data_IF_377578456234
#
_entry.id   IF_377578456234
#
_cell.length_a   1.000
_cell.length_b   1.000
_cell.length_c   1.000
_cell.angle_alpha   90.00
_cell.angle_beta   90.00
_cell.angle_gamma   90.00
#
_symmetry.space_group_name_H-M   'P 1'
#
loop_
_entity.id
_entity.type
_entity.pdbx_description
1 polymer ?
#
# COMPACT_ATOMS: atom_id res chain seq x y z
N UNK A 1 -30.14 40.70 1.53
CA UNK A 1 -29.98 40.12 0.25
C UNK A 1 -29.68 38.36 0.45
N UNK A 2 -31.37 37.53 0.67
CA UNK A 2 -31.10 36.07 1.08
C UNK A 2 -31.01 35.44 0.05
N UNK A 3 -29.66 34.65 0.23
CA UNK A 3 -29.08 33.61 -0.51
C UNK A 3 -29.84 32.68 0.30
N UNK A 4 -30.76 31.70 -1.48
CA UNK A 4 -31.54 30.39 -0.98
C UNK A 4 -30.75 29.27 -0.57
N UNK A 5 -30.58 29.21 0.75
CA UNK A 5 -29.86 27.52 0.87
C UNK A 5 -30.51 26.05 -0.16
N UNK A 6 -29.80 25.97 -1.15
CA UNK A 6 -29.96 24.96 -2.02
C UNK A 6 -29.09 23.74 -1.83
N UNK A 7 -29.73 23.17 -0.16
CA UNK A 7 -29.82 21.37 -0.34
C UNK A 7 -30.03 20.74 -1.49
N UNK A 8 -29.54 20.70 -2.42
CA UNK A 8 -29.74 19.83 -3.54
C UNK A 8 -28.02 19.08 -3.93
N UNK A 9 -27.26 18.57 -3.21
CA UNK A 9 -26.32 17.46 -3.10
C UNK A 9 -26.90 16.25 -3.26
N UNK A 10 -27.59 15.80 -4.41
CA UNK A 10 -27.87 14.53 -4.73
C UNK A 10 -29.02 14.40 -5.53
N UNK A 11 -28.46 15.02 -6.92
CA UNK A 11 -29.08 14.24 -8.39
C UNK A 11 -28.40 14.18 -9.09
N UNK A 12 -27.97 13.10 -8.92
CA UNK A 12 -26.90 11.84 -9.49
C UNK A 12 -28.14 10.82 -10.58
N UNK A 13 -29.29 11.69 -10.87
CA UNK A 13 -30.23 10.46 -11.51
C UNK A 13 -29.96 10.55 -13.05
N UNK A 14 -29.11 9.75 -13.52
CA UNK A 14 -29.29 9.33 -15.19
C UNK A 14 -27.52 8.67 -15.51
N UNK A 15 -26.23 8.89 -14.90
CA UNK A 15 -25.27 8.14 -14.77
C UNK A 15 -25.34 7.05 -14.39
N UNK A 16 -24.86 6.23 -15.14
CA UNK A 16 -24.99 4.82 -15.18
C UNK A 16 -23.76 4.68 -14.06
N UNK A 17 -23.35 4.32 -12.60
CA UNK A 17 -22.24 4.56 -11.99
C UNK A 17 -21.80 2.67 -12.54
N UNK A 18 -20.69 2.93 -12.37
CA UNK A 18 -19.56 1.86 -12.28
C UNK A 18 -19.67 0.74 -11.36
N UNK A 19 -20.42 -0.19 -11.40
CA UNK A 19 -20.69 -1.36 -10.77
C UNK A 19 -19.43 -2.05 -9.90
N UNK A 20 -19.52 -2.47 -9.06
CA UNK A 20 -18.21 -2.61 -8.12
C UNK A 20 -18.56 -4.25 -8.23
N UNK A 21 -17.38 -4.87 -8.47
CA UNK A 21 -17.62 -6.06 -8.93
C UNK A 21 -16.31 -6.77 -8.04
N UNK A 22 -16.62 -8.15 -8.65
CA UNK A 22 -15.45 -9.74 -7.62
C UNK A 22 -14.24 -9.01 -7.73
N UNK A 23 -14.20 -9.08 -8.48
CA UNK A 23 -12.62 -8.43 -9.72
C UNK A 23 -12.34 -7.30 -8.83
N UNK A 24 -12.48 -5.98 -8.30
CA UNK A 24 -12.82 -4.51 -7.36
C UNK A 24 -12.30 -5.18 -5.86
N UNK A 25 -13.03 -6.30 -5.65
CA UNK A 25 -13.02 -6.68 -4.48
C UNK A 25 -11.51 -7.86 -4.14
N UNK A 26 -11.31 -8.39 -5.34
CA UNK A 26 -9.64 -9.34 -5.42
C UNK A 26 -8.54 -8.09 -5.37
N UNK A 27 -8.76 -7.34 -5.49
CA UNK A 27 -7.91 -5.78 -6.12
C UNK A 27 -7.66 -4.89 -4.95
N UNK A 28 -8.41 -4.70 -4.62
CA UNK A 28 -8.69 -4.37 -3.14
C UNK A 28 -7.95 -4.96 -1.97
N UNK A 29 -8.51 -6.19 -1.59
CA UNK A 29 -7.97 -7.40 -0.50
C UNK A 29 -6.89 -7.69 -0.77
N UNK A 30 -6.26 -7.55 -2.14
CA UNK A 30 -4.93 -7.56 -2.49
C UNK A 30 -3.58 -6.30 -1.84
N UNK A 31 -4.35 -5.27 -1.71
CA UNK A 31 -3.43 -4.52 -1.26
C UNK A 31 -2.96 -4.32 0.38
N UNK A 32 -3.94 -5.15 0.81
CA UNK A 32 -4.08 -5.62 2.45
C UNK A 32 -3.77 -6.59 3.18
N UNK A 33 -3.40 -7.39 1.76
CA UNK A 33 -2.67 -8.97 2.02
C UNK A 33 -1.57 -9.21 3.00
N UNK A 34 -1.05 -10.39 3.46
CA UNK A 34 0.25 -10.65 2.88
C UNK A 34 1.07 -10.84 1.92
N UNK A 35 1.28 -10.53 0.87
CA UNK A 35 1.48 -11.81 0.03
C UNK A 35 2.83 -11.09 -0.51
N UNK A 36 3.47 -11.95 -1.10
CA UNK A 36 5.60 -12.20 -1.83
C UNK A 36 5.53 -11.14 -3.48
N UNK A 37 4.39 -11.04 -3.59
CA UNK A 37 5.00 -9.99 -4.84
C UNK A 37 5.82 -8.78 -4.63
N UNK A 38 6.32 -8.81 -5.98
CA UNK A 38 7.20 -7.62 -5.67
C UNK A 38 6.74 -6.40 -6.45
N UNK A 39 5.66 -6.27 -7.04
CA UNK A 39 4.97 -5.20 -7.71
C UNK A 39 3.51 -5.88 -7.66
N UNK A 40 2.71 -4.65 -6.89
CA UNK A 40 1.02 -4.85 -6.49
C UNK A 40 0.67 -4.59 -7.99
N UNK A 41 1.12 -3.85 -8.76
CA UNK A 41 0.03 -3.59 -9.91
C UNK A 41 0.37 -4.36 -11.13
N UNK A 42 1.70 -4.81 -11.33
CA UNK A 42 1.68 -6.41 -12.15
C UNK A 42 1.28 -7.46 -11.48
N UNK A 43 0.99 -7.45 -10.03
CA UNK A 43 0.07 -8.77 -9.91
C UNK A 43 -1.48 -8.35 -9.83
N UNK A 44 -2.02 -7.67 -9.63
CA UNK A 44 -3.16 -7.00 -10.09
C UNK A 44 -3.67 -7.34 -11.60
N UNK A 45 -2.45 -6.50 -12.76
CA UNK A 45 -2.81 -6.47 -14.24
C UNK A 45 -3.01 -8.20 -14.62
N UNK A 46 -2.17 -9.15 -13.86
CA UNK A 46 -1.66 -10.74 -14.25
C UNK A 46 -3.26 -11.18 -13.55
N UNK A 47 -3.47 -10.88 -12.32
CA UNK A 47 -4.93 -12.09 -11.86
C UNK A 47 -6.28 -11.23 -12.42
N UNK A 48 -6.27 -10.17 -12.59
CA UNK A 48 -7.30 -9.58 -13.23
C UNK A 48 -7.74 -10.02 -14.42
N UNK A 49 -7.30 -10.67 -15.48
CA UNK A 49 -7.26 -11.09 -16.84
C UNK A 49 -8.32 -12.79 -16.08
N UNK A 50 -7.94 -13.21 -15.41
CA UNK A 50 -8.27 -14.50 -14.83
C UNK A 50 -9.95 -13.95 -14.12
N UNK A 51 -10.40 -13.22 -13.41
CA UNK A 51 -11.13 -12.96 -12.52
C UNK A 51 -11.74 -11.70 -12.89
N UNK A 52 -12.35 -12.06 -13.95
CA UNK A 52 -13.24 -11.36 -14.86
C UNK A 52 -14.76 -11.26 -14.71
N UNK A 53 -15.42 -10.49 -14.45
CA UNK A 53 -17.00 -10.44 -14.30
C UNK A 53 -17.87 -10.92 -13.00
N UNK A 54 -16.85 -11.55 -12.12
CA UNK A 54 -17.34 -12.01 -10.77
C UNK A 54 -18.34 -10.99 -10.18
N UNK A 55 -19.63 -11.33 -9.56
CA UNK A 55 -20.61 -10.61 -8.62
C UNK A 55 -19.57 -10.16 -7.63
N UNK A 56 -20.21 -8.88 -7.03
CA UNK A 56 -19.81 -8.32 -5.80
C UNK A 56 -20.19 -9.17 -4.88
N UNK A 57 -20.24 -10.22 -4.41
CA UNK A 57 -20.61 -11.62 -3.42
C UNK A 57 -19.32 -12.08 -2.67
N UNK A 58 -19.08 -11.86 -1.27
CA UNK A 58 -17.86 -12.53 -0.70
C UNK A 58 -17.69 -14.05 -0.82
N UNK A 59 -19.17 -14.83 -1.20
CA UNK A 59 -18.87 -16.35 -1.40
C UNK A 59 -18.64 -16.56 -2.82
N UNK A 60 -19.12 -15.67 -4.02
CA UNK A 60 -18.46 -16.04 -5.41
C UNK A 60 -17.19 -15.77 -5.84
N UNK A 61 -16.78 -14.63 -5.19
CA UNK A 61 -15.21 -14.49 -5.13
C UNK A 61 -14.47 -15.34 -4.52
N UNK A 62 -14.74 -16.02 -3.09
CA UNK A 62 -13.89 -17.27 -2.62
C UNK A 62 -14.44 -18.39 -3.34
N UNK A 63 -15.17 -18.85 -3.72
CA UNK A 63 -15.30 -19.93 -4.42
C UNK A 63 -14.44 -19.89 -5.99
N UNK A 64 -14.83 -18.48 -6.48
CA UNK A 64 -13.64 -18.73 -8.07
C UNK A 64 -12.28 -18.71 -7.46
N UNK A 65 -11.65 -18.07 -6.95
CA UNK A 65 -10.13 -18.36 -6.23
C UNK A 65 -10.40 -19.77 -6.12
N UNK A 66 -10.67 -20.40 -5.11
CA UNK A 66 -10.86 -22.11 -5.20
C UNK A 66 -10.84 -22.75 -6.53
N UNK A 67 -11.89 -22.49 -7.20
CA UNK A 67 -11.39 -22.72 -8.57
C UNK A 67 -10.22 -22.83 -9.76
N UNK A 68 -9.84 -21.15 -9.37
CA UNK A 68 -8.44 -21.21 -9.87
C UNK A 68 -8.06 -21.86 -9.01
N UNK A 69 -7.39 -22.01 -7.76
CA UNK A 69 -6.37 -22.96 -7.11
C UNK A 69 -6.33 -24.13 -7.36
N UNK A 70 -7.74 -24.45 -7.57
CA UNK A 70 -7.58 -26.60 -7.81
C UNK A 70 -7.59 -26.69 -9.21
N UNK A 71 -7.63 -25.89 -10.32
CA UNK A 71 -6.81 -25.91 -11.53
C UNK A 71 -5.86 -25.80 -11.67
N UNK A 72 -5.18 -24.95 -11.19
CA UNK A 72 -3.75 -24.70 -11.41
C UNK A 72 -2.77 -25.25 -10.03
N UNK A 73 -3.44 -25.50 -9.15
CA UNK A 73 -2.09 -26.72 -7.96
C UNK A 73 -1.66 -27.57 -8.89
N UNK A 74 -2.05 -28.52 -9.72
CA UNK A 74 -1.53 -30.00 -10.29
C UNK A 74 -0.58 -29.56 -11.29
N UNK A 75 0.67 -29.74 -10.82
CA UNK A 75 1.91 -29.99 -11.48
C UNK A 75 2.33 -30.96 -12.40
N UNK A 76 2.52 -31.32 -13.23
CA UNK A 76 3.35 -32.81 -13.68
C UNK A 76 4.45 -32.46 -13.98
N UNK A 77 5.28 -32.98 -13.82
CA UNK A 77 6.81 -33.20 -13.74
C UNK A 77 7.67 -32.50 -13.43
N UNK A 78 8.68 -31.88 -13.69
CA UNK A 78 9.66 -31.25 -13.26
C UNK A 78 9.10 -29.70 -12.96
N UNK A 79 9.44 -28.86 -12.07
CA UNK A 79 9.53 -27.66 -11.70
C UNK A 79 10.03 -26.71 -12.68
N UNK A 80 9.73 -25.76 -13.09
CA UNK A 80 10.40 -24.54 -13.59
C UNK A 80 9.92 -23.37 -13.37
N UNK A 81 10.30 -22.09 -14.04
CA UNK A 81 9.94 -20.51 -13.59
C UNK A 81 8.45 -20.49 -13.78
N UNK A 82 8.00 -20.78 -14.74
CA UNK A 82 5.97 -21.08 -14.92
C UNK A 82 5.59 -21.95 -13.79
N UNK A 83 6.15 -22.78 -13.44
CA UNK A 83 5.31 -23.65 -12.55
C UNK A 83 5.37 -23.35 -11.17
N UNK A 84 6.63 -22.15 -11.16
CA UNK A 84 6.98 -21.83 -9.59
C UNK A 84 6.41 -20.64 -9.54
N UNK A 85 5.58 -19.40 -10.55
CA UNK A 85 5.35 -18.62 -10.45
C UNK A 85 3.81 -19.47 -10.30
N UNK A 86 3.46 -20.17 -10.73
CA UNK A 86 2.23 -20.41 -10.25
C UNK A 86 1.75 -20.71 -9.01
N UNK A 87 2.73 -21.58 -8.43
CA UNK A 87 2.72 -22.17 -7.18
C UNK A 87 2.58 -20.70 -6.41
N UNK A 88 3.56 -19.44 -6.35
CA UNK A 88 3.67 -18.69 -5.74
C UNK A 88 2.80 -17.82 -5.54
N UNK A 89 1.48 -17.77 -7.22
CA UNK A 89 0.44 -17.15 -7.17
C UNK A 89 -0.40 -17.76 -6.25
N UNK A 90 -1.25 -18.92 -6.41
CA UNK A 90 -1.64 -20.02 -5.14
C UNK A 90 -1.19 -19.65 -3.84
N UNK A 91 -0.05 -19.36 -3.44
CA UNK A 91 -0.06 -18.79 -1.81
C UNK A 91 -0.54 -17.80 -1.99
N UNK A 92 -0.35 -16.54 -2.67
CA UNK A 92 -0.94 -15.52 -2.42
C UNK A 92 -2.39 -15.14 -2.58
N UNK A 93 -2.55 -16.02 -3.37
CA UNK A 93 -4.27 -15.70 -3.33
C UNK A 93 -5.08 -16.70 -2.43
N UNK A 94 -4.67 -17.44 -1.94
CA UNK A 94 -4.73 -18.14 -0.12
C UNK A 94 -4.81 -16.99 0.88
N UNK A 95 -4.26 -16.42 0.70
CA UNK A 95 -3.61 -15.28 1.56
C UNK A 95 -4.90 -14.04 1.29
N UNK A 96 -4.56 -13.92 0.19
CA UNK A 96 -5.97 -12.97 -0.41
C UNK A 96 -7.55 -13.39 -0.15
N UNK A 97 -7.77 -14.67 -0.11
CA UNK A 97 -8.82 -15.57 0.00
C UNK A 97 -9.47 -15.12 1.70
N UNK A 98 -8.10 -15.69 2.38
CA UNK A 98 -8.28 -15.25 3.98
C UNK A 98 -8.45 -14.38 4.37
N UNK A 99 -7.79 -12.74 3.59
CA UNK A 99 -8.08 -11.51 3.76
C UNK A 99 -9.61 -11.13 3.42
N UNK A 100 -10.14 -11.57 2.47
CA UNK A 100 -11.53 -11.66 1.77
C UNK A 100 -12.77 -12.15 2.77
N UNK A 101 -12.10 -13.41 3.20
CA UNK A 101 -13.12 -14.43 4.57
C UNK A 101 -13.22 -13.24 5.49
N UNK A 102 -12.15 -12.97 6.05
CA UNK A 102 -12.14 -12.34 7.56
C UNK A 102 -12.50 -10.54 7.59
N UNK A 103 -12.40 -10.42 6.58
CA UNK A 103 -12.94 -8.33 6.78
C UNK A 103 -14.36 -8.60 5.76
N UNK A 104 -15.08 -7.25 6.12
CA UNK A 104 -16.23 -6.89 5.82
C UNK A 104 -16.37 -6.56 4.71
N UNK A 105 -17.10 -6.95 3.67
CA UNK A 105 -16.87 -6.68 1.90
C UNK A 105 -17.91 -6.05 2.38
N UNK A 106 -17.47 -4.14 2.04
CA UNK A 106 -18.48 -3.29 2.44
C UNK A 106 -18.22 -2.30 0.63
N UNK A 107 -19.14 -2.27 -0.08
CA UNK A 107 -19.59 -1.42 -1.08
C UNK A 107 -18.54 0.13 -1.30
N UNK A 108 -17.61 0.40 -1.52
CA UNK A 108 -17.28 1.57 -0.99
C UNK A 108 -17.92 2.75 -1.79
N UNK A 109 -18.66 2.96 -2.70
CA UNK A 109 -19.30 3.90 -3.06
C UNK A 109 -20.75 4.20 -2.37
N UNK A 110 -20.91 3.43 -1.14
CA UNK A 110 -22.25 3.81 0.06
C UNK A 110 -21.67 4.05 1.15
N UNK A 111 -19.78 3.77 1.13
CA UNK A 111 -19.84 3.44 2.86
C UNK A 111 -18.46 4.40 3.24
N UNK A 112 -17.97 5.27 1.84
CA UNK A 112 -16.81 5.64 2.03
C UNK A 112 -16.73 7.30 3.09
N UNK A 113 -18.54 7.74 2.67
CA UNK A 113 -18.49 8.54 3.85
C UNK A 113 -18.64 7.93 4.99
N UNK A 114 -19.26 6.81 5.84
CA UNK A 114 -19.40 6.57 7.12
C UNK A 114 -17.52 6.51 7.36
N UNK A 115 -16.29 6.34 6.59
CA UNK A 115 -15.25 6.31 7.31
C UNK A 115 -14.34 7.58 7.43
N UNK A 116 -15.26 8.11 6.35
CA UNK A 116 -14.71 9.66 6.18
C UNK A 116 -15.08 10.11 8.04
N UNK A 117 -15.92 10.10 7.83
CA UNK A 117 -16.83 10.52 9.27
C UNK A 117 -16.32 10.04 10.34
N UNK A 118 -15.76 8.75 10.69
CA UNK A 118 -15.07 7.84 11.23
C UNK A 118 -13.54 8.59 12.14
N UNK A 119 -12.87 8.48 10.43
CA UNK A 119 -11.60 9.57 10.15
C UNK A 119 -11.42 11.02 11.27
N UNK A 120 -12.86 11.77 10.46
CA UNK A 120 -12.67 12.98 11.35
C UNK A 120 -13.51 13.34 13.35
N UNK A 121 -14.01 11.53 13.36
CA UNK A 121 -14.10 11.46 14.97
C UNK A 121 -12.80 11.63 15.44
N UNK A 122 -11.62 10.28 14.82
CA UNK A 122 -10.26 9.99 15.30
C UNK A 122 -9.98 11.23 15.75
N UNK A 123 -9.48 12.28 14.57
CA UNK A 123 -8.63 13.10 14.51
C UNK A 123 -8.95 14.32 15.33
N UNK A 124 -10.36 14.58 15.45
CA UNK A 124 -11.14 15.24 16.85
C UNK A 124 -10.97 14.73 17.87
N UNK A 125 -10.11 13.49 18.26
CA UNK A 125 -9.71 13.09 19.72
C UNK A 125 -8.72 13.47 19.72
N UNK A 126 -7.72 13.57 18.72
CA UNK A 126 -5.99 13.76 18.61
C UNK A 126 -6.02 15.76 18.58
N UNK A 127 -7.11 16.21 18.86
CA UNK A 127 -7.04 17.75 19.06
C UNK A 127 -6.80 18.62 18.11
N UNK A 128 -7.16 17.75 16.79
CA UNK A 128 -7.41 18.78 15.19
C UNK A 128 -8.44 18.45 14.95
N UNK A 129 -8.96 19.82 15.34
CA UNK A 129 -10.61 19.86 14.58
C UNK A 129 -10.62 19.59 13.14
N UNK A 130 -11.38 18.75 12.37
CA UNK A 130 -12.15 18.48 11.50
C UNK A 130 -13.31 17.82 11.17
N UNK A 131 -14.49 18.46 11.09
CA UNK A 131 -15.61 18.30 11.29
C UNK A 131 -16.73 18.73 9.57
N UNK A 132 -17.10 17.97 9.29
CA UNK A 132 -18.33 18.10 7.91
C UNK A 132 -17.09 17.51 6.78
N UNK A 133 -16.37 17.19 6.85
CA UNK A 133 -15.49 16.62 5.32
C UNK A 133 -16.42 16.05 4.39
N UNK A 134 -16.76 17.06 3.01
CA UNK A 134 -17.68 16.25 2.11
C UNK A 134 -16.91 15.24 0.95
N UNK A 135 -17.22 13.93 0.74
CA UNK A 135 -16.85 13.49 -0.49
C UNK A 135 -17.00 13.66 -1.40
N UNK A 136 -16.85 13.53 -2.84
CA UNK A 136 -17.06 13.19 -4.13
C UNK A 136 -16.87 12.18 -4.77
N UNK A 137 -17.43 11.36 -5.56
CA UNK A 137 -17.06 10.23 -6.36
C UNK A 137 -17.36 11.07 -7.72
N UNK A 138 -16.62 10.76 -8.59
CA UNK A 138 -16.35 11.47 -9.54
C UNK A 138 -15.54 10.74 -11.39
N UNK A 139 -16.17 11.03 -12.21
CA UNK A 139 -15.30 10.14 -13.39
C UNK A 139 -13.72 10.96 -13.93
N UNK A 140 -13.99 12.30 -13.74
CA UNK A 140 -12.46 12.67 -13.97
C UNK A 140 -12.66 14.13 -12.59
N UNK A 141 -11.61 14.43 -11.86
CA UNK A 141 -11.16 15.71 -11.29
C UNK A 141 -11.67 16.84 -11.85
N UNK A 142 -12.33 17.64 -11.81
CA UNK A 142 -12.73 19.29 -11.77
C UNK A 142 -11.21 20.00 -12.48
N UNK A 143 -11.63 20.44 -13.32
CA UNK A 143 -10.77 21.78 -13.94
C UNK A 143 -9.66 23.11 -12.72
N UNK A 144 -8.63 22.67 -13.09
CA UNK A 144 -7.51 21.90 -14.44
C UNK A 144 -7.25 20.65 -14.17
N UNK A 145 -7.52 19.81 -13.02
CA UNK A 145 -6.88 18.76 -12.42
C UNK A 145 -7.02 17.38 -13.15
N UNK A 146 -8.37 17.66 -14.26
CA UNK A 146 -9.19 16.69 -15.02
C UNK A 146 -7.52 14.98 -15.48
N UNK A 147 -6.67 15.56 -15.69
CA UNK A 147 -5.28 14.64 -15.88
C UNK A 147 -4.89 14.63 -14.78
N UNK A 148 -4.92 14.52 -13.80
CA UNK A 148 -4.09 14.32 -12.62
C UNK A 148 -4.32 12.87 -12.31
N UNK A 149 -2.69 11.93 -12.21
CA UNK A 149 -3.35 10.36 -11.82
C UNK A 149 -3.08 9.89 -11.00
N UNK A 150 -3.83 10.84 -9.75
CA UNK A 150 -4.18 10.21 -8.82
C UNK A 150 -5.40 9.03 -8.15
N UNK A 151 -5.62 8.72 -6.94
CA UNK A 151 -7.13 8.02 -6.93
C UNK A 151 -7.99 8.54 -5.94
N UNK A 152 -7.19 9.26 -5.36
CA UNK A 152 -7.99 10.37 -4.30
C UNK A 152 -7.05 11.91 -4.46
N UNK A 153 -8.26 13.04 -4.54
CA UNK A 153 -7.23 14.44 -4.19
C UNK A 153 -8.34 15.07 -3.53
N UNK A 154 -7.40 15.59 -2.33
CA UNK A 154 -8.46 17.05 -1.73
C UNK A 154 -8.25 18.36 -2.14
N UNK A 155 -9.43 18.84 -2.34
CA UNK A 155 -9.06 19.97 -2.71
C UNK A 155 -9.66 21.13 -1.62
N UNK A 156 -9.46 22.23 -1.34
CA UNK A 156 -8.92 23.26 0.00
C UNK A 156 -10.01 24.68 -0.43
N UNK A 157 -9.96 25.15 0.60
CA UNK A 157 -10.24 27.07 0.25
C UNK A 157 -9.42 27.43 -0.41
N UNK A 158 -8.72 27.32 -1.10
CA UNK A 158 -7.90 28.39 -2.08
C UNK A 158 -8.18 27.54 -3.67
N UNK A 159 -8.42 26.33 -3.28
CA UNK A 159 -8.95 25.73 -4.86
C UNK A 159 -10.39 26.11 -4.83
N UNK A 160 -11.18 26.89 -4.02
CA UNK A 160 -12.57 27.08 -3.94
C UNK A 160 -12.42 28.31 -4.66
N UNK A 161 -11.67 29.05 -4.18
CA UNK A 161 -11.30 30.93 -4.72
C UNK A 161 -10.96 31.18 -5.88
N UNK A 162 -9.95 30.17 -5.96
CA UNK A 162 -8.95 30.32 -7.76
C UNK A 162 -9.68 29.65 -8.98
N UNK A 163 -10.40 27.82 -8.64
CA UNK A 163 -10.73 27.83 -9.62
C UNK A 163 -12.19 27.25 -9.62
N UNK A 164 -13.38 27.20 -8.54
CA UNK A 164 -14.53 27.62 -8.22
C UNK A 164 -14.85 25.92 -7.58
N UNK A 165 -14.02 25.35 -7.37
CA UNK A 165 -14.02 23.65 -7.05
C UNK A 165 -14.44 23.73 -5.46
N UNK A 166 -15.40 22.52 -5.20
CA UNK A 166 -16.05 22.48 -3.54
C UNK A 166 -15.13 21.94 -3.20
N UNK A 167 -15.08 22.23 -1.57
CA UNK A 167 -13.80 22.09 -1.30
C UNK A 167 -14.26 20.28 -0.41
N UNK A 168 -13.41 19.68 -0.36
CA UNK A 168 -13.53 17.85 0.11
C UNK A 168 -12.60 16.87 -0.51
N UNK A 169 -12.71 15.76 -0.16
CA UNK A 169 -12.05 14.74 -1.19
C UNK A 169 -12.87 13.86 -2.42
N UNK A 170 -12.42 14.71 -3.24
CA UNK A 170 -12.60 13.54 -4.38
C UNK A 170 -11.97 12.16 -5.17
N UNK A 171 -12.37 11.26 -4.75
CA UNK A 171 -12.40 9.90 -5.18
C UNK A 171 -12.95 9.66 -7.12
N UNK A 172 -11.49 9.49 -7.45
CA UNK A 172 -12.15 8.44 -8.81
C UNK A 172 -12.45 7.57 -9.11
N UNK A 173 -14.10 7.47 -9.67
CA UNK A 173 -14.76 6.12 -9.70
C UNK A 173 -13.88 4.68 -10.16
N UNK A 174 -13.50 4.98 -11.43
CA UNK A 174 -12.47 4.09 -12.13
C UNK A 174 -11.59 3.18 -11.25
N UNK A 175 -11.06 4.28 -9.87
CA UNK A 175 -10.24 3.54 -9.42
C UNK A 175 -10.18 3.40 -7.55
N UNK A 176 -12.07 3.19 -7.31
CA UNK A 176 -12.12 2.92 -6.47
C UNK A 176 -12.23 1.23 -5.84
N UNK A 177 -11.77 0.93 -5.30
CA UNK A 177 -11.57 -0.56 -4.59
C UNK A 177 -11.98 -0.34 -2.99
N UNK A 178 -12.48 -1.71 -2.65
CA UNK A 178 -13.05 -1.98 -1.24
C UNK A 178 -11.36 -1.81 -0.55
N UNK A 179 -11.81 -1.84 0.87
CA UNK A 179 -10.59 -1.57 1.79
C UNK A 179 -9.67 -0.84 1.27
N UNK A 180 -8.91 -0.62 0.23
CA UNK A 180 -7.76 -0.06 -0.18
C UNK A 180 -8.67 2.04 -0.17
N UNK A 181 -9.58 2.10 -0.36
CA UNK A 181 -10.15 3.21 -1.30
C UNK A 181 -10.66 3.75 0.56
N UNK A 182 -10.98 3.14 1.45
CA UNK A 182 -11.08 3.26 2.31
C UNK A 182 -9.66 3.80 3.84
N UNK A 183 -8.91 2.64 3.37
CA UNK A 183 -7.69 3.57 3.96
C UNK A 183 -7.08 4.68 2.91
N UNK A 184 -7.44 4.91 2.06
CA UNK A 184 -6.79 5.92 1.17
C UNK A 184 -7.32 7.31 1.53
N UNK A 185 -8.61 7.18 1.94
CA UNK A 185 -9.88 8.57 2.81
C UNK A 185 -9.07 9.14 3.89
N UNK A 186 -8.22 8.04 4.74
CA UNK A 186 -7.64 8.36 6.05
C UNK A 186 -6.51 9.44 5.66
N UNK A 187 -5.68 9.08 4.31
CA UNK A 187 -4.30 9.65 4.16
C UNK A 187 -4.81 10.69 3.90
N UNK A 188 -6.25 11.32 2.83
CA UNK A 188 -6.37 12.49 2.41
C UNK A 188 -7.02 13.52 3.77
N UNK A 189 -7.51 12.77 5.02
CA UNK A 189 -8.19 13.57 6.05
C UNK A 189 -6.80 14.12 6.84
N UNK A 190 -5.86 14.17 6.56
CA UNK A 190 -4.16 14.53 7.05
C UNK A 190 -4.07 15.81 5.95
N UNK A 191 -4.54 15.07 4.48
CA UNK A 191 -4.22 16.50 3.91
C UNK A 191 -4.92 17.67 4.40
N UNK A 192 -6.30 17.63 4.45
CA UNK A 192 -7.38 18.12 4.62
C UNK A 192 -6.95 18.68 6.17
N UNK A 193 -6.72 18.39 7.00
CA UNK A 193 -5.89 19.09 8.52
C UNK A 193 -4.79 19.78 8.21
N UNK A 194 -3.93 19.20 7.22
CA UNK A 194 -2.61 20.38 7.24
C UNK A 194 -3.22 21.95 6.23
N UNK A 195 -3.96 21.49 5.36
CA UNK A 195 -4.47 22.78 4.27
C UNK A 195 -5.25 23.78 5.37
N UNK A 196 -5.72 23.38 6.46
CA UNK A 196 -6.57 24.56 7.72
C UNK A 196 -5.72 25.83 7.24
N UNK A 197 -4.37 25.78 7.73
CA UNK A 197 -3.96 27.29 8.51
C UNK A 197 -3.10 27.22 7.02
N UNK A 198 -3.18 26.18 5.86
CA UNK A 198 -2.30 27.48 5.04
C UNK A 198 -2.67 26.64 3.31
N UNK A 199 -3.91 26.83 3.21
CA UNK A 199 -4.77 26.56 1.93
C UNK A 199 -4.11 27.01 0.87
N UNK A 200 -3.52 27.70 0.56
CA UNK A 200 -2.84 28.10 -0.82
C UNK A 200 -1.23 27.18 -1.17
N UNK A 201 -0.61 26.57 0.00
CA UNK A 201 0.61 25.95 -0.15
C UNK A 201 0.49 24.58 -1.06
N UNK A 202 1.01 23.88 -1.70
CA UNK A 202 0.58 22.65 -2.21
C UNK A 202 1.31 21.79 -1.40
N UNK A 203 0.31 20.87 -1.33
CA UNK A 203 0.86 19.43 -0.58
C UNK A 203 1.93 18.96 -1.40
N UNK A 204 3.15 18.70 -0.56
CA UNK A 204 4.15 17.59 -1.10
C UNK A 204 4.95 17.41 0.13
N UNK A 205 5.85 16.27 -0.36
CA UNK A 205 7.20 16.04 0.28
C UNK A 205 6.77 15.71 1.49
N UNK A 206 7.43 15.62 2.87
CA UNK A 206 6.96 15.47 4.36
C UNK A 206 5.58 14.96 4.49
N UNK A 207 5.02 16.22 3.82
CA UNK A 207 3.06 15.73 4.00
C UNK A 207 3.06 14.58 3.84
N UNK A 208 3.35 14.00 2.66
CA UNK A 208 2.42 12.91 2.21
C UNK A 208 3.07 11.47 3.38
N UNK A 209 4.35 11.36 3.78
CA UNK A 209 4.73 11.05 4.77
C UNK A 209 3.92 10.62 5.88
N UNK A 210 3.78 12.10 6.29
CA UNK A 210 2.70 12.69 7.70
C UNK A 210 1.76 11.46 7.45
N UNK A 211 0.82 11.92 6.50
CA UNK A 211 -0.41 11.52 5.95
C UNK A 211 -0.21 9.84 6.05
N UNK A 212 0.63 9.35 5.56
CA UNK A 212 1.25 8.05 5.90
C UNK A 212 0.99 6.92 7.16
N UNK A 213 1.53 8.04 7.87
CA UNK A 213 2.18 7.81 9.44
C UNK A 213 1.08 7.87 10.50
N UNK A 214 0.04 9.18 10.11
CA UNK A 214 -1.06 9.80 11.27
C UNK A 214 -2.36 9.23 10.48
N UNK A 215 -2.29 9.31 9.08
CA UNK A 215 -3.57 9.01 8.54
C UNK A 215 -3.84 7.02 8.37
N UNK A 216 -2.97 6.83 8.09
CA UNK A 216 -2.93 4.92 7.69
C UNK A 216 -2.31 4.31 9.06
N UNK A 217 -1.64 4.54 9.55
CA UNK A 217 -0.93 3.69 10.56
C UNK A 217 -0.83 4.30 11.81
N UNK A 218 -1.78 5.20 12.57
CA UNK A 218 -2.36 5.31 13.44
C UNK A 218 -3.88 5.96 13.47
N UNK A 219 -4.20 6.47 12.74
CA UNK A 219 -6.06 6.62 12.84
C UNK A 219 -6.61 5.16 11.97
N UNK A 220 -6.23 5.15 10.88
CA UNK A 220 -7.10 3.93 10.08
C UNK A 220 -6.84 2.24 10.67
N UNK A 221 -5.63 2.23 11.81
CA UNK A 221 -5.63 0.94 12.04
C UNK A 221 -5.79 0.84 13.02
N UNK A 222 -7.17 1.54 14.27
CA UNK A 222 -8.28 1.28 14.88
C UNK A 222 -9.56 0.63 14.01
N UNK A 223 -9.78 0.94 13.20
CA UNK A 223 -10.97 0.38 12.25
C UNK A 223 -10.42 -0.82 11.19
N UNK A 224 -9.43 -0.47 10.60
CA UNK A 224 -9.06 -1.52 9.45
C UNK A 224 -8.05 -2.69 9.88
N UNK A 225 -7.48 -1.92 11.31
CA UNK A 225 -6.41 -3.26 11.75
C UNK A 225 -5.46 -3.03 11.37
N UNK A 226 -3.85 -3.20 11.75
CA UNK A 226 -2.79 -2.96 12.15
C UNK A 226 -1.90 -3.86 10.79
N UNK A 227 -2.23 -4.89 11.00
CA UNK A 227 -1.76 -5.58 9.07
C UNK A 227 -1.96 -5.05 8.18
N UNK A 228 -3.51 -4.80 7.72
CA UNK A 228 -3.65 -4.48 6.82
C UNK A 228 -3.22 -3.19 6.46
N UNK A 229 -3.17 -2.38 7.22
CA UNK A 229 -2.38 -0.83 7.18
C UNK A 229 -1.16 -0.90 6.55
N UNK A 230 -0.28 -1.35 7.16
CA UNK A 230 0.95 -2.04 7.13
C UNK A 230 1.63 -2.58 6.30
N UNK A 231 0.56 -3.70 5.77
CA UNK A 231 0.58 -4.30 4.16
C UNK A 231 0.33 -3.22 2.76
N UNK A 232 -0.85 -2.62 2.96
CA UNK A 232 -1.07 -1.45 1.88
C UNK A 232 0.09 -0.34 2.21
N UNK A 233 0.87 0.21 2.97
CA UNK A 233 1.76 0.68 2.91
C UNK A 233 2.77 -0.02 2.03
N UNK A 234 3.31 -1.09 2.68
CA UNK A 234 4.32 -1.87 1.83
C UNK A 234 3.71 -1.94 0.57
N UNK A 235 2.84 -2.64 0.18
CA UNK A 235 2.17 -2.87 -1.77
C UNK A 235 2.55 -1.50 -2.31
N UNK A 236 1.85 -0.51 -1.40
CA UNK A 236 2.05 0.96 -1.88
C UNK A 236 3.68 1.53 -2.09
N UNK A 237 4.26 1.68 -1.62
CA UNK A 237 5.39 2.59 -1.21
C UNK A 237 6.79 1.96 -1.85
N UNK A 238 6.53 0.46 -1.94
CA UNK A 238 7.57 -0.55 -1.91
C UNK A 238 8.08 -1.57 -2.70
N UNK A 239 7.38 -0.92 -3.91
CA UNK A 239 7.19 -1.62 -4.87
C UNK A 239 8.61 -1.86 -6.01
N UNK A 240 8.54 -3.24 -6.92
CA UNK A 240 10.05 -3.54 -7.27
C UNK A 240 10.17 -2.49 -8.85
N UNK A 241 10.91 -1.90 -8.88
CA UNK A 241 11.11 -0.67 -10.23
C UNK A 241 9.59 0.20 -10.21
N UNK A 242 9.78 0.85 -9.12
CA UNK A 242 8.72 2.09 -9.36
C UNK A 242 8.94 3.00 -9.48
N UNK A 243 8.57 3.88 -10.58
CA UNK A 243 8.42 4.92 -11.45
C UNK A 243 8.99 6.02 -10.63
N UNK A 244 9.79 7.35 -10.63
CA UNK A 244 10.27 8.43 -10.31
C UNK A 244 8.86 8.98 -9.28
N UNK A 245 7.54 9.09 -9.44
CA UNK A 245 6.63 9.63 -8.69
C UNK A 245 6.83 8.53 -7.14
N UNK A 246 6.64 7.04 -7.73
CA UNK A 246 6.60 6.48 -6.09
C UNK A 246 7.86 6.42 -5.86
N UNK A 247 9.20 6.61 -5.99
CA UNK A 247 10.15 6.74 -5.31
C UNK A 247 9.99 7.92 -4.67
N UNK A 248 9.30 8.63 -5.02
CA UNK A 248 9.01 10.17 -4.08
C UNK A 248 8.45 9.89 -2.84
N UNK A 249 7.64 9.13 -2.99
CA UNK A 249 6.41 8.81 -1.87
C UNK A 249 7.02 7.50 -0.96
N UNK A 250 8.14 6.55 -1.49
CA UNK A 250 8.91 6.16 -0.45
C UNK A 250 9.52 7.18 0.35
N UNK A 251 10.54 8.11 -0.02
CA UNK A 251 11.38 8.91 0.58
C UNK A 251 10.51 9.67 2.05
N UNK A 252 9.29 10.23 1.51
CA UNK A 252 8.54 10.96 2.27
C UNK A 252 7.74 10.15 3.01
N UNK A 253 7.50 8.91 3.12
CA UNK A 253 7.89 8.24 4.08
C UNK A 253 8.84 8.04 5.35
N UNK A 254 9.94 7.16 4.18
CA UNK A 254 11.15 7.27 5.13
C UNK A 254 11.62 8.63 5.81
N UNK A 255 11.56 9.64 5.60
CA UNK A 255 11.58 11.24 6.33
C UNK A 255 10.74 10.99 7.32
N UNK A 256 9.07 10.55 7.14
CA UNK A 256 8.33 10.59 8.21
C UNK A 256 8.47 9.44 9.68
N UNK A 257 9.12 8.38 9.22
CA UNK A 257 9.44 7.58 9.80
C UNK A 257 10.58 8.20 10.69
N UNK A 258 11.90 9.02 10.03
CA UNK A 258 13.20 9.73 11.33
C UNK A 258 11.87 10.71 11.95
N UNK A 259 11.07 10.95 11.28
CA UNK A 259 10.54 11.68 12.83
C UNK A 259 9.88 11.52 13.43
N UNK A 260 8.88 10.23 13.10
CA UNK A 260 8.48 9.46 14.17
C UNK A 260 9.14 8.68 15.14
N UNK A 261 10.78 7.96 14.95
CA UNK A 261 11.40 7.58 15.52
C UNK A 261 12.23 8.41 16.73
N UNK A 262 12.56 9.77 16.31
CA UNK A 262 13.02 10.62 16.86
C UNK A 262 12.09 11.31 17.57
N UNK A 263 11.17 12.02 17.76
CA UNK A 263 10.31 12.93 18.56
C UNK A 263 8.72 12.08 18.89
N UNK A 264 8.46 11.22 18.19
CA UNK A 264 6.94 10.22 18.80
C UNK A 264 5.66 11.02 18.12
N UNK A 265 5.14 10.41 18.28
CA UNK A 265 3.47 11.03 17.58
C UNK A 265 2.73 11.96 17.75
N UNK A 266 3.18 12.75 18.53
CA UNK A 266 2.78 14.15 19.33
C UNK A 266 3.51 15.26 18.45
N UNK A 267 4.67 15.22 18.11
CA UNK A 267 4.99 16.05 16.90
C UNK A 267 4.95 15.84 15.62
N UNK A 268 4.26 14.86 15.37
CA UNK A 268 3.47 14.54 13.83
C UNK A 268 2.30 15.18 13.78
N UNK A 269 1.62 15.37 14.99
CA UNK A 269 0.07 15.60 15.46
C UNK A 269 0.44 17.72 15.43
N UNK A 270 1.93 17.79 16.11
CA UNK A 270 1.82 19.27 15.85
C UNK A 270 2.33 19.89 14.43
N UNK A 271 2.68 18.94 14.15
CA UNK A 271 2.92 19.48 12.63
C UNK A 271 2.37 19.92 11.52
N UNK A 272 1.29 18.50 11.92
CA UNK A 272 -0.27 19.24 10.88
C UNK A 272 -1.07 20.49 11.54
N UNK A 273 -0.93 20.90 13.16
CA UNK A 273 -1.64 21.72 13.22
C UNK A 273 -1.15 22.90 13.12
N UNK A 274 0.56 23.21 13.18
CA UNK A 274 1.15 24.51 12.56
C UNK A 274 1.54 24.27 10.81
N UNK A 275 0.76 23.36 10.43
CA UNK A 275 0.64 23.30 9.05
C UNK A 275 2.03 23.40 7.93
N UNK A 276 1.43 23.66 6.60
CA UNK A 276 2.72 23.62 5.64
C UNK A 276 3.72 24.21 5.41
N UNK A 277 3.73 25.82 5.92
CA UNK A 277 5.18 26.42 6.30
C UNK A 277 6.23 25.51 6.70
N UNK A 278 5.48 24.97 8.43
CA UNK A 278 6.47 24.10 9.60
C UNK A 278 6.81 22.97 8.93
N UNK A 279 5.88 22.20 7.72
CA UNK A 279 6.48 21.07 7.07
C UNK A 279 8.01 21.34 6.29
N UNK A 280 7.29 22.49 5.14
CA UNK A 280 8.77 22.60 4.36
C UNK A 280 9.72 23.08 5.18
N UNK A 281 9.42 23.66 6.67
CA UNK A 281 11.09 23.73 7.26
C UNK A 281 11.65 22.57 7.36
N UNK A 282 10.43 21.93 8.45
CA UNK A 282 11.00 20.17 8.86
C UNK A 282 11.40 19.61 7.42
N UNK A 283 10.80 19.53 6.53
CA UNK A 283 11.83 18.75 5.07
C UNK A 283 12.65 19.10 5.39
N UNK A 284 13.34 20.75 4.98
CA UNK A 284 14.53 20.93 4.66
C UNK A 284 15.69 20.65 5.43
N UNK A 285 14.94 20.69 6.63
CA UNK A 285 16.20 19.64 7.74
C UNK A 285 16.44 18.59 7.49
N UNK A 286 15.59 17.90 7.42
CA UNK A 286 15.85 16.57 7.01
C UNK A 286 16.29 16.30 6.30
N UNK A 287 16.65 16.82 4.79
CA UNK A 287 17.49 17.08 4.02
C UNK A 287 18.98 17.13 3.79
N UNK A 288 18.82 18.32 5.27
CA UNK A 288 20.59 18.25 5.45
C UNK A 288 20.88 17.95 6.63
N UNK A 289 20.49 16.68 7.04
CA UNK A 289 20.51 15.49 7.90
C UNK A 289 20.55 16.84 9.48
N UNK A 290 19.95 17.83 9.76
CA UNK A 290 20.08 18.61 10.72
C UNK A 290 18.54 18.31 11.36
N UNK A 291 18.52 16.92 11.84
CA UNK A 291 17.78 16.26 12.52
C UNK A 291 16.94 17.05 13.98
N UNK A 292 18.64 17.22 14.62
CA UNK A 292 18.29 18.17 16.01
C UNK A 292 17.98 19.75 16.01
N UNK A 293 18.36 20.21 14.84
CA UNK A 293 17.17 21.59 14.37
C UNK A 293 16.29 21.74 14.51
N UNK A 294 15.38 20.60 13.93
CA UNK A 294 13.61 20.90 13.72
C UNK A 294 13.34 21.07 15.32
N UNK A 295 12.22 22.42 14.68
CA UNK A 295 11.41 22.93 15.87
C UNK A 295 10.70 22.46 16.65
N UNK A 296 11.11 21.55 17.44
CA UNK A 296 10.06 19.83 18.15
C UNK A 296 9.36 20.69 19.06
N UNK A 297 7.94 20.94 18.93
CA UNK A 297 6.88 21.68 19.69
C UNK A 297 6.63 20.50 20.42
N UNK A 298 6.64 19.44 20.52
CA UNK A 298 6.37 18.29 21.63
C UNK A 298 6.70 16.84 21.17
N UNK A 299 7.46 16.47 21.72
CA UNK A 299 7.94 14.65 22.04
C UNK A 299 7.24 14.01 22.93
N UNK A 300 6.94 12.92 22.29
CA UNK A 300 6.09 11.48 23.17
C UNK A 300 5.03 10.61 22.34
N UNK A 301 4.41 9.55 22.69
CA UNK A 301 3.76 8.61 22.42
C UNK A 301 4.05 7.87 21.54
N UNK A 302 5.29 7.10 21.51
CA UNK A 302 5.82 5.80 20.56
C UNK A 302 4.93 4.82 20.76
N UNK A 303 4.64 4.50 19.52
CA UNK A 303 3.67 3.21 19.97
C UNK A 303 4.27 1.92 19.48
N UNK A 304 4.85 1.11 20.09
CA UNK A 304 5.54 -0.18 19.76
C UNK A 304 5.39 -0.66 18.59
N UNK A 305 3.81 -0.84 18.05
CA UNK A 305 3.75 -2.01 16.93
C UNK A 305 3.98 -0.84 15.89
N UNK A 306 3.96 0.22 16.05
CA UNK A 306 4.61 1.73 14.67
C UNK A 306 5.52 1.80 14.86
N UNK A 307 6.59 1.96 15.51
CA UNK A 307 7.94 1.87 15.80
C UNK A 307 8.87 0.80 15.21
N UNK A 308 8.51 -0.72 15.66
CA UNK A 308 9.02 -1.53 15.11
C UNK A 308 8.67 -1.87 13.23
N UNK A 309 7.71 -1.05 12.86
CA UNK A 309 7.27 -0.80 11.71
C UNK A 309 8.17 0.18 11.13
N UNK A 310 8.40 1.20 11.73
CA UNK A 310 9.37 2.40 11.02
C UNK A 310 10.84 1.90 10.85
N UNK A 311 11.44 1.32 11.93
CA UNK A 311 12.38 0.61 11.89
C UNK A 311 12.37 -0.18 10.07
N UNK A 312 11.27 -1.10 9.89
CA UNK A 312 11.30 -1.52 9.13
C UNK A 312 11.21 -0.81 7.78
N UNK A 313 10.97 0.00 7.72
CA UNK A 313 10.26 1.51 6.91
C UNK A 313 11.84 1.81 6.46
N UNK A 314 12.25 1.57 7.38
CA UNK A 314 13.72 2.62 7.06
C UNK A 314 14.87 1.27 6.36
N UNK A 315 14.53 0.19 7.08
CA UNK A 315 15.61 -0.74 6.34
C UNK A 315 15.26 -1.67 5.43
N UNK A 316 14.21 -1.57 4.87
CA UNK A 316 13.17 -2.38 3.70
C UNK A 316 14.56 -2.24 2.58
N UNK A 317 14.86 -3.51 2.41
CA UNK A 317 15.52 -3.93 1.01
C UNK A 317 14.78 -3.84 -0.33
N UNK A 318 14.55 -2.69 -1.03
CA UNK A 318 13.05 -3.16 -2.42
C UNK A 318 13.91 -3.50 -3.51
N UNK A 319 16.02 -4.18 -3.42
CA UNK A 319 16.24 -4.68 -4.97
C UNK A 319 15.90 -6.13 -4.28
N UNK A 320 15.55 -6.57 -3.08
CA UNK A 320 15.57 -8.15 -3.24
C UNK A 320 14.17 -8.69 -3.68
N UNK A 321 14.18 -8.72 -5.26
CA UNK A 321 13.28 -9.26 -5.81
C UNK A 321 13.25 -10.21 -7.16
N UNK A 322 13.17 -11.44 -6.57
CA UNK A 322 13.88 -12.80 -7.33
C UNK A 322 12.86 -13.12 -8.06
N UNK A 323 13.28 -13.98 -9.31
CA UNK A 323 12.72 -14.87 -10.20
C UNK A 323 11.70 -15.58 -8.92
N UNK A 324 10.60 -16.21 -9.77
CA UNK A 324 9.66 -17.03 -9.24
C UNK A 324 10.33 -18.76 -8.32
N UNK A 325 10.88 -19.08 -9.38
CA UNK A 325 12.11 -20.15 -8.80
C UNK A 325 12.78 -20.07 -8.01
N UNK A 326 13.64 -19.18 -8.17
CA UNK A 326 14.64 -18.79 -7.05
C UNK A 326 14.04 -18.39 -5.66
N UNK A 327 12.81 -17.72 -5.62
CA UNK A 327 11.85 -17.39 -4.35
C UNK A 327 11.83 -18.74 -3.83
N UNK A 328 11.59 -19.94 -4.52
CA UNK A 328 10.84 -21.23 -4.45
C UNK A 328 12.29 -21.86 -3.66
N UNK A 329 13.24 -22.03 -4.45
CA UNK A 329 14.29 -22.39 -4.17
C UNK A 329 14.88 -21.99 -2.92
N UNK A 330 14.74 -20.83 -2.17
CA UNK A 330 15.32 -20.39 -1.08
C UNK A 330 14.47 -20.81 0.08
N UNK A 331 13.25 -20.84 -0.30
CA UNK A 331 11.94 -21.53 0.67
C UNK A 331 12.60 -22.67 1.32
N UNK A 332 12.82 -23.48 0.42
CA UNK A 332 13.28 -25.01 0.80
C UNK A 332 14.67 -25.39 1.06
N UNK A 333 15.54 -24.79 0.25
CA UNK A 333 16.89 -24.75 0.42
C UNK A 333 17.66 -24.48 1.83
N UNK A 334 18.61 -25.37 2.01
CA UNK A 334 19.52 -25.27 3.41
C UNK A 334 21.12 -25.27 3.12
N UNK A 335 22.17 -24.63 4.02
CA UNK A 335 23.15 -24.87 4.29
C UNK A 335 23.70 -26.39 4.70
N UNK A 336 24.70 -26.66 3.93
CA UNK A 336 24.90 -28.12 3.73
C UNK A 336 23.89 -28.88 2.17
N UNK A 337 22.74 -28.41 1.93
CA UNK A 337 22.30 -29.05 0.56
C UNK A 337 23.58 -28.98 -0.43
N UNK A 338 23.60 -30.31 -1.25
CA UNK A 338 23.78 -30.61 -2.86
C UNK A 338 22.67 -30.05 -3.46
N UNK A 339 23.01 -29.32 -4.88
CA UNK A 339 22.12 -28.70 -5.74
C UNK A 339 21.57 -29.67 -6.35
N UNK A 340 22.53 -30.49 -6.65
CA UNK A 340 21.99 -31.21 -7.96
C UNK A 340 20.82 -32.40 -7.51
N UNK A 341 21.14 -32.71 -6.00
CA UNK A 341 20.77 -33.86 -4.90
C UNK A 341 18.85 -33.17 -4.89
N UNK A 342 19.68 -31.72 -4.62
CA UNK A 342 18.14 -30.67 -3.62
C UNK A 342 17.18 -30.56 -5.43
N UNK A 343 17.47 -30.25 -6.75
CA UNK A 343 16.86 -30.07 -7.52
C UNK A 343 16.32 -31.72 -7.89
N UNK A 344 16.95 -32.82 -8.17
CA UNK A 344 16.27 -33.87 -8.20
C UNK A 344 14.94 -34.16 -7.59
N UNK A 345 15.33 -33.85 -6.09
CA UNK A 345 14.40 -34.33 -4.84
C UNK A 345 13.47 -33.53 -4.85
N UNK A 346 13.17 -31.89 -5.14
CA UNK A 346 12.40 -31.22 -5.40
C UNK A 346 11.50 -31.16 -6.90
N UNK A 347 12.02 -32.48 -7.39
CA UNK A 347 11.79 -32.17 -8.96
C UNK A 347 11.93 -30.87 -9.33
N UNK A 348 12.90 -30.16 -10.14
CA UNK A 348 13.29 -29.04 -10.27
C UNK A 348 14.06 -29.31 -11.42
N UNK A 349 13.72 -28.41 -12.82
CA UNK A 349 14.21 -28.37 -14.37
C UNK A 349 16.00 -27.67 -14.02
N UNK A 350 17.02 -28.71 -13.70
CA UNK A 350 18.37 -28.31 -13.33
C UNK A 350 18.88 -27.05 -13.88
N UNK A 351 18.48 -27.16 -15.82
CA UNK A 351 19.13 -25.70 -16.11
C UNK A 351 18.44 -24.58 -15.68
N UNK A 352 17.24 -25.00 -15.11
CA UNK A 352 16.41 -23.27 -14.54
C UNK A 352 16.87 -23.07 -12.87
N UNK A 353 16.49 -23.88 -12.41
CA UNK A 353 17.16 -23.91 -11.24
C UNK A 353 18.94 -23.66 -11.33
N UNK A 354 19.88 -24.62 -11.82
CA UNK A 354 20.59 -23.78 -11.92
C UNK A 354 21.15 -21.67 -12.49
N UNK A 355 20.54 -21.46 -13.28
CA UNK A 355 19.99 -19.94 -12.92
C UNK A 355 19.46 -19.31 -11.57
N UNK A 356 18.68 -20.10 -10.69
CA UNK A 356 18.37 -19.64 -10.52
C UNK A 356 18.72 -19.92 -9.05
N UNK A 357 19.73 -20.51 -8.90
CA UNK A 357 21.19 -20.49 -7.67
C UNK A 357 21.77 -19.39 -8.05
N UNK A 358 21.97 -19.00 -9.69
CA UNK A 358 23.16 -17.86 -9.76
C UNK A 358 22.65 -16.58 -9.07
N UNK A 359 20.92 -16.17 -9.57
CA UNK A 359 20.56 -15.22 -9.33
C UNK A 359 20.67 -15.04 -7.72
N UNK A 360 20.15 -16.49 -6.80
CA UNK A 360 20.49 -16.00 -5.30
C UNK A 360 21.94 -15.95 -4.41
N UNK A 361 23.27 -16.38 -5.32
CA UNK A 361 24.49 -16.11 -5.35
C UNK A 361 24.96 -15.09 -5.89
N UNK A 362 24.88 -14.68 -7.30
CA UNK A 362 25.68 -13.50 -7.81
C UNK A 362 24.93 -12.25 -8.05
N UNK A 363 23.77 -12.13 -7.87
CA UNK A 363 23.04 -10.89 -7.66
C UNK A 363 22.36 -10.62 -6.49
N UNK A 364 21.82 -11.11 -5.47
CA UNK A 364 21.85 -11.10 -4.02
C UNK A 364 22.66 -11.27 -2.73
N UNK A 365 23.78 -12.08 -3.18
CA UNK A 365 24.37 -12.86 -2.32
C UNK A 365 23.72 -13.73 -1.19
N UNK A 366 23.07 -13.88 -1.18
CA UNK A 366 21.52 -14.23 0.34
C UNK A 366 22.30 -15.77 -0.34
N UNK A 367 22.96 -16.61 -0.64
CA UNK A 367 23.10 -17.71 -0.99
C UNK A 367 24.94 -18.35 -1.55
N UNK A 368 25.43 -18.83 -0.81
CA UNK A 368 26.45 -19.33 -1.41
C UNK A 368 26.93 -20.52 -1.51
N UNK A 369 27.63 -21.22 -2.37
CA UNK A 369 27.89 -22.54 -3.16
C UNK A 369 29.41 -22.78 -2.82
N UNK A 370 30.07 -23.92 -2.69
CA UNK A 370 31.25 -24.17 -3.09
C UNK A 370 31.34 -25.39 -3.60
N UNK A 371 30.96 -25.02 -4.98
CA UNK A 371 30.96 -26.45 -6.12
C UNK A 371 29.64 -26.72 -6.00
N UNK A 372 29.25 -27.94 -6.15
CA UNK A 372 27.89 -28.37 -6.01
C UNK A 372 27.46 -28.18 -4.27
N UNK A 373 27.76 -27.44 -3.44
CA UNK A 373 27.44 -27.91 -2.24
C UNK A 373 27.15 -26.31 -1.47
N UNK A 374 25.99 -26.16 -1.00
CA UNK A 374 25.09 -24.97 -0.36
C UNK A 374 26.52 -24.81 0.87
N UNK A 375 27.11 -23.77 1.14
CA UNK A 375 28.16 -23.77 2.27
C UNK A 375 27.04 -22.13 3.44
N UNK A 376 26.66 -21.50 2.63
CA UNK A 376 26.04 -20.51 3.77
C UNK A 376 24.49 -20.18 3.08
N UNK A 377 23.47 -19.79 3.45
CA UNK A 377 22.21 -19.45 3.26
C UNK A 377 21.70 -18.72 4.35
N UNK A 378 21.53 -17.35 3.57
CA UNK A 378 20.87 -16.45 4.29
C UNK A 378 19.44 -16.00 3.85
N UNK A 379 18.83 -16.75 2.69
CA UNK A 379 17.40 -16.60 2.27
C UNK A 379 16.58 -16.67 3.09
N UNK A 380 16.28 -17.55 4.54
CA UNK A 380 15.57 -17.66 5.49
C UNK A 380 15.60 -16.33 6.43
N UNK A 381 16.53 -15.55 6.30
CA UNK A 381 16.41 -14.23 7.61
C UNK A 381 15.48 -12.93 6.63
N UNK A 382 15.71 -13.06 5.06
CA UNK A 382 14.94 -11.99 4.34
C UNK A 382 13.72 -12.73 4.52
N UNK A 383 13.56 -13.86 4.43
CA UNK A 383 12.14 -14.57 4.17
C UNK A 383 11.31 -14.66 5.40
N UNK A 384 11.71 -14.52 6.56
CA UNK A 384 11.24 -14.14 7.49
C UNK A 384 10.98 -13.15 7.78
N UNK A 385 12.03 -11.95 7.47
CA UNK A 385 11.66 -10.49 7.31
C UNK A 385 10.33 -9.83 6.85
N UNK A 386 9.95 -10.88 5.95
CA UNK A 386 8.94 -10.85 4.81
C UNK A 386 9.40 -9.63 3.32
N UNK A 387 10.49 -9.23 3.37
CA UNK A 387 11.40 -8.80 2.71
C UNK A 387 11.84 -9.41 1.23
N UNK A 388 12.10 -10.43 0.76
CA UNK A 388 12.49 -11.18 -0.64
C UNK A 388 10.99 -11.48 -0.74
N UNK A 389 10.83 -11.39 -2.18
CA UNK A 389 9.83 -11.08 -3.01
C UNK A 389 10.29 -11.73 -4.54
N UNK A 390 8.99 -11.74 -5.15
CA UNK A 390 8.98 -12.21 -6.66
C UNK A 390 8.75 -11.46 -7.19
N UNK A 391 9.11 -11.22 -9.01
CA UNK A 391 9.02 -10.14 -9.70
C UNK A 391 7.66 -11.50 -10.33
N UNK A 392 6.91 -10.33 -11.33
CA UNK A 392 5.57 -11.11 -12.06
C UNK A 392 5.87 -9.92 -13.64
N UNK A 393 6.18 -10.84 -14.12
CA UNK A 393 6.21 -10.33 -15.55
C UNK A 393 5.26 -10.04 -16.29
#
# INVERSE_FOLDING_TARGET
MVCPQNNKNRDYEGQKMMEINGSKAIGGALYISNCKFGNVLAFRDFIMKEFNNIPFEKKEIVSKIEEYIDTKSHIVGEIGQKDAKNLLIIEDLKNIKDTIISNPLEDPFKSIDKYVNKYCEKINKIGIELDDVKTFIVEKFPKPFENAGGTAINFDVADKRKYGIEEGIYFKEDRILPYSTQILASHEIIHRAASMKHPHLLARGIEDGICDYVGILYICREIIGSDACKNLVFHLRFRHHPGSDWNRYTTNLQQAAVLYINYGFESLIEIIKEGRILMEDVEKKLFLGKIDEIPIIKKGNWIEDITNFSYRILTYEKTLVVSPLALLIAKNINSGDNIKSFFRDNNIKEREGAKAIEELYETHFVLISDGEKITCDRSKLYLDAGVMRYFID
#
